data_IF_601744188674
#
_entry.id   IF_601744188674
#
_cell.length_a   1.000
_cell.length_b   1.000
_cell.length_c   1.000
_cell.angle_alpha   90.00
_cell.angle_beta   90.00
_cell.angle_gamma   90.00
#
_symmetry.space_group_name_H-M   'P 1'
#
loop_
_entity.id
_entity.type
_entity.pdbx_description
1 polymer ?
#
# COMPACT_ATOMS: atom_id res chain seq x y z
N UNK A 1 4.57 -26.52 7.76
CA UNK A 1 5.20 -26.24 8.45
C UNK A 1 5.10 -24.74 8.66
N UNK A 2 5.16 -24.51 9.88
CA UNK A 2 4.68 -22.80 10.41
C UNK A 2 5.70 -21.93 10.19
N UNK A 3 5.39 -20.90 9.85
CA UNK A 3 6.51 -19.34 9.32
C UNK A 3 6.56 -18.47 10.45
N UNK A 4 7.03 -18.27 11.13
CA UNK A 4 6.87 -17.43 12.70
C UNK A 4 6.94 -15.74 11.71
N UNK A 5 6.10 -15.09 13.40
CA UNK A 5 5.58 -13.94 13.16
C UNK A 5 6.27 -12.82 12.48
N UNK A 6 7.42 -12.78 12.98
CA UNK A 6 8.86 -12.20 12.53
C UNK A 6 9.20 -12.42 10.95
N UNK A 7 9.09 -13.35 10.63
CA UNK A 7 9.55 -14.41 9.28
C UNK A 7 8.49 -13.67 8.42
N UNK A 8 6.86 -13.82 8.89
CA UNK A 8 6.55 -13.25 7.81
C UNK A 8 5.90 -11.89 7.74
N UNK A 9 6.79 -11.16 8.56
CA UNK A 9 6.61 -9.67 8.79
C UNK A 9 7.65 -9.39 7.47
N UNK A 10 8.88 -10.00 7.72
CA UNK A 10 10.22 -9.46 6.93
C UNK A 10 9.43 -9.88 5.17
N UNK A 11 9.37 -11.01 4.67
CA UNK A 11 8.38 -11.83 3.82
C UNK A 11 7.34 -10.40 3.11
N UNK A 12 6.16 -9.68 4.39
CA UNK A 12 5.35 -9.17 3.65
C UNK A 12 6.39 -7.66 3.29
N UNK A 13 7.21 -7.10 3.93
CA UNK A 13 8.09 -5.12 3.86
C UNK A 13 8.64 -5.93 2.79
N UNK A 14 9.56 -6.99 2.43
CA UNK A 14 10.23 -7.22 1.16
C UNK A 14 9.36 -6.63 0.11
N UNK A 15 8.13 -7.47 0.09
CA UNK A 15 7.12 -7.71 -1.32
C UNK A 15 6.79 -6.33 -1.04
N UNK A 16 6.43 -5.76 -0.05
CA UNK A 16 5.76 -4.24 -0.48
C UNK A 16 7.10 -3.23 -1.19
N UNK A 17 8.49 -3.45 -0.98
CA UNK A 17 10.17 -2.70 -1.73
C UNK A 17 10.04 -3.20 -2.94
N UNK A 18 9.71 -4.31 -3.19
CA UNK A 18 10.08 -4.84 -4.46
C UNK A 18 8.59 -4.49 -5.63
N UNK A 19 7.72 -4.39 -4.65
CA UNK A 19 6.40 -3.59 -5.65
C UNK A 19 6.51 -2.60 -5.83
N UNK A 20 7.03 -1.76 -4.76
CA UNK A 20 6.93 -0.48 -4.92
C UNK A 20 8.09 -0.23 -6.26
N UNK A 21 9.40 -0.54 -6.11
CA UNK A 21 10.08 -0.61 -7.65
C UNK A 21 9.55 -1.38 -8.75
N UNK A 22 8.75 -2.03 -8.72
CA UNK A 22 7.78 -2.35 -10.13
C UNK A 22 6.94 -1.22 -10.34
N UNK A 23 6.64 -0.59 -8.90
CA UNK A 23 5.55 0.87 -9.44
C UNK A 23 6.38 1.86 -10.33
N UNK A 24 8.23 1.83 -10.14
CA UNK A 24 8.28 2.68 -10.61
C UNK A 24 9.67 2.62 -11.77
N UNK A 25 9.43 1.61 -12.34
CA UNK A 25 10.01 0.82 -13.93
C UNK A 25 8.82 1.31 -14.17
N UNK A 26 7.16 0.98 -14.27
CA UNK A 26 6.26 1.27 -14.77
C UNK A 26 6.04 2.34 -15.35
N UNK A 27 6.06 3.33 -13.87
CA UNK A 27 6.07 4.72 -14.49
C UNK A 27 7.04 5.37 -15.29
N UNK A 28 8.14 5.28 -15.07
CA UNK A 28 9.40 5.76 -15.86
C UNK A 28 9.12 4.76 -17.26
N UNK A 29 8.19 3.87 -17.97
CA UNK A 29 8.10 3.38 -18.76
C UNK A 29 6.40 3.39 -19.58
N UNK A 30 5.78 5.06 -18.99
CA UNK A 30 4.27 5.08 -18.91
C UNK A 30 3.32 4.38 -19.34
N UNK A 31 3.74 3.19 -18.56
CA UNK A 31 3.11 2.06 -17.94
C UNK A 31 2.04 2.66 -16.98
N UNK A 32 0.83 3.22 -17.01
CA UNK A 32 0.31 4.21 -15.52
C UNK A 32 -0.85 3.71 -14.82
N UNK A 33 -1.08 2.93 -15.92
CA UNK A 33 -1.77 1.73 -15.14
C UNK A 33 -1.60 0.92 -14.10
N UNK A 34 -0.63 -0.17 -14.88
CA UNK A 34 0.40 -0.87 -14.08
C UNK A 34 0.83 -0.11 -12.75
N UNK A 35 1.46 1.15 -13.41
CA UNK A 35 1.97 1.82 -12.02
C UNK A 35 1.07 2.27 -10.72
N UNK A 36 -0.20 2.42 -10.72
CA UNK A 36 -1.22 2.75 -9.84
C UNK A 36 -1.84 1.32 -9.61
N UNK A 37 -1.63 0.26 -9.72
CA UNK A 37 -1.60 -1.12 -9.41
C UNK A 37 -0.48 -1.09 -8.29
N UNK A 38 0.80 -0.88 -8.89
CA UNK A 38 1.63 -1.72 -7.77
C UNK A 38 2.29 -0.45 -7.04
N UNK A 39 1.24 0.67 -7.00
CA UNK A 39 1.30 1.45 -6.11
C UNK A 39 0.27 1.23 -4.39
N UNK A 40 -0.78 0.51 -5.06
CA UNK A 40 -0.91 0.21 -4.20
C UNK A 40 -1.19 -1.44 -3.21
N UNK A 41 -0.35 -2.02 -4.16
CA UNK A 41 0.32 -3.18 -3.85
C UNK A 41 1.24 -3.36 -2.66
N UNK A 42 2.28 -2.08 -3.12
CA UNK A 42 3.25 -1.65 -2.04
C UNK A 42 2.80 -1.47 -0.64
N UNK A 43 1.69 -0.52 -0.55
CA UNK A 43 0.91 0.19 0.63
C UNK A 43 0.18 -1.29 1.36
N UNK A 44 -0.28 -2.02 0.44
CA UNK A 44 -1.22 -3.02 1.15
C UNK A 44 -0.23 -4.33 1.76
N UNK A 45 0.49 -4.73 1.12
CA UNK A 45 1.93 -5.34 1.95
C UNK A 45 2.28 -4.91 3.38
N UNK A 46 2.87 -3.61 2.93
CA UNK A 46 3.16 -2.54 4.23
C UNK A 46 2.37 -2.89 5.95
N UNK A 47 0.96 -2.41 5.12
CA UNK A 47 0.16 -3.08 6.51
C UNK A 47 -0.33 -4.25 6.48
N UNK A 48 -0.55 -4.94 5.51
CA UNK A 48 -0.35 -6.40 6.07
C UNK A 48 0.52 -6.79 6.94
N UNK A 49 1.49 -6.49 6.87
CA UNK A 49 3.12 -6.73 7.44
C UNK A 49 2.57 -6.21 9.03
N UNK A 50 2.42 -4.77 9.32
CA UNK A 50 1.85 -4.03 10.38
C UNK A 50 0.70 -4.98 10.97
N UNK A 51 -0.28 -5.59 10.42
CA UNK A 51 -1.45 -6.16 11.01
C UNK A 51 -0.81 -7.74 11.37
N UNK A 52 -0.34 -8.34 10.95
CA UNK A 52 0.25 -9.65 11.12
C UNK A 52 1.31 -9.18 12.56
N UNK A 53 1.96 -8.39 12.93
CA UNK A 53 2.53 -7.84 14.11
C UNK A 53 1.64 -7.46 15.18
N UNK A 54 0.52 -6.99 14.89
CA UNK A 54 -0.76 -6.55 15.78
C UNK A 54 -1.67 -7.68 16.26
N UNK A 55 -1.28 -8.67 15.06
CA UNK A 55 -2.37 -10.18 15.15
C UNK A 55 -3.62 -10.32 14.53
N UNK A 56 -3.16 -8.90 13.55
CA UNK A 56 -4.84 -8.75 12.70
C UNK A 56 -4.21 -9.46 11.53
N UNK A 57 -4.57 -10.88 10.92
CA UNK A 57 -4.28 -11.26 9.83
C UNK A 57 -5.72 -11.22 9.06
N UNK A 58 -5.91 -11.13 7.73
CA UNK A 58 -6.75 -11.21 7.08
C UNK A 58 -6.75 -10.64 5.13
N UNK A 59 -7.27 -11.38 4.40
CA UNK A 59 -6.96 -11.77 3.08
C UNK A 59 -8.09 -10.65 1.99
N UNK A 60 -8.59 -10.21 3.35
CA UNK A 60 -10.05 -8.96 2.73
C UNK A 60 -9.45 -6.93 2.42
N UNK A 61 -9.23 -7.32 1.16
CA UNK A 61 -8.36 -5.44 1.70
C UNK A 61 -9.21 -4.35 2.08
N UNK A 62 -10.63 -4.40 1.96
CA UNK A 62 -11.43 -3.33 3.07
C UNK A 62 -11.23 -3.64 4.20
N UNK A 63 -11.05 -4.94 4.77
CA UNK A 63 -10.75 -5.19 6.00
C UNK A 63 -9.69 -4.45 6.48
N UNK A 64 -8.72 -4.83 5.97
CA UNK A 64 -7.46 -4.37 6.27
C UNK A 64 -7.51 -2.49 6.21
N UNK A 65 -7.83 -2.06 5.05
CA UNK A 65 -8.10 -0.95 5.52
C UNK A 65 -8.79 -0.08 6.22
N UNK A 66 -10.09 -0.63 6.98
CA UNK A 66 -10.77 -0.29 8.03
C UNK A 66 -10.02 -0.60 8.88
N UNK A 67 -9.04 -1.56 9.68
CA UNK A 67 -8.41 -1.74 10.68
C UNK A 67 -7.48 -0.72 11.07
N UNK A 68 -6.74 -0.60 9.74
CA UNK A 68 -5.50 0.67 9.61
C UNK A 68 -6.12 1.98 10.07
N UNK A 69 -6.90 2.20 9.43
CA UNK A 69 -7.74 3.71 9.68
C UNK A 69 -8.25 4.01 11.05
N UNK A 70 -8.77 2.76 11.60
CA UNK A 70 -9.48 2.54 12.79
C UNK A 70 -8.27 2.67 14.34
N UNK A 71 -7.54 2.17 13.72
CA UNK A 71 -5.98 1.77 14.86
C UNK A 71 -5.10 2.65 14.60
N UNK A 72 -4.88 3.14 14.02
CA UNK A 72 -3.31 3.80 13.54
C UNK A 72 -3.75 5.32 12.75
N UNK A 73 -4.63 5.88 11.93
CA UNK A 73 -5.10 6.97 11.82
C UNK A 73 -5.60 7.85 12.42
N UNK A 74 -6.65 7.20 12.80
CA UNK A 74 -7.93 7.98 14.17
C UNK A 74 -6.99 7.93 15.67
N UNK A 75 -6.20 7.14 16.00
CA UNK A 75 -5.25 7.14 16.81
C UNK A 75 -4.11 8.23 16.83
N UNK A 76 -3.88 8.67 15.89
CA UNK A 76 -2.59 9.83 15.10
C UNK A 76 -1.57 9.07 15.19
N UNK A 77 -1.28 7.80 15.40
CA UNK A 77 0.17 7.22 15.16
C UNK A 77 0.73 7.25 14.00
N UNK A 78 -0.12 7.25 13.13
CA UNK A 78 0.00 7.85 11.62
C UNK A 78 -0.86 8.90 10.90
N UNK A 79 0.16 9.93 10.62
CA UNK A 79 -0.66 11.23 9.87
C UNK A 79 -2.01 10.85 9.17
N UNK A 80 -3.14 12.04 9.28
CA UNK A 80 -3.91 11.47 8.28
C UNK A 80 -3.78 11.80 6.76
N UNK A 81 -2.65 12.56 6.26
CA UNK A 81 -2.23 12.11 4.84
C UNK A 81 -1.97 10.89 4.44
N UNK A 82 -1.88 9.99 5.29
CA UNK A 82 -1.24 8.50 5.07
C UNK A 82 -1.96 7.84 4.93
N UNK A 83 -3.17 7.46 5.78
CA UNK A 83 -4.89 7.55 5.54
C UNK A 83 -5.61 7.78 4.09
N UNK A 84 -5.15 9.03 3.79
CA UNK A 84 -5.99 9.15 2.59
C UNK A 84 -5.23 9.07 1.72
N UNK A 85 -4.16 8.87 1.86
CA UNK A 85 -3.18 8.40 0.67
C UNK A 85 -3.94 6.69 0.12
N UNK A 86 -3.53 5.78 1.37
CA UNK A 86 -3.89 4.67 1.46
C UNK A 86 -5.46 3.86 1.07
N UNK A 87 -6.42 5.03 1.51
CA UNK A 87 -8.05 4.68 0.93
C UNK A 87 -8.03 5.50 -0.96
N UNK A 88 -7.18 6.61 -0.80
CA UNK A 88 -7.10 6.61 -2.23
C UNK A 88 -6.50 5.76 -3.22
N UNK A 89 -5.41 5.53 -2.62
CA UNK A 89 -4.65 4.04 -3.65
C UNK A 89 -5.68 2.78 -3.58
N UNK A 90 -6.51 2.28 -2.61
CA UNK A 90 -7.59 1.46 -2.40
C UNK A 90 -8.59 1.88 -3.91
N UNK A 91 -9.07 2.84 -3.67
CA UNK A 91 -10.18 3.38 -4.86
C UNK A 91 -9.78 3.49 -6.30
N UNK A 92 -8.44 3.92 -6.06
CA UNK A 92 -7.79 3.53 -7.42
C UNK A 92 -7.68 2.47 -8.37
N UNK A 93 -7.21 1.40 -7.33
CA UNK A 93 -6.86 0.48 -7.59
C UNK A 93 -8.49 -0.26 -8.44
N UNK A 94 -9.70 0.03 -7.44
CA UNK A 94 -11.15 -0.54 -7.88
C UNK A 94 -11.22 0.03 -9.10
N UNK A 95 -11.17 0.87 -9.21
CA UNK A 95 -11.48 2.32 -10.41
C UNK A 95 -10.77 1.26 -11.65
N UNK A 96 -9.39 0.96 -11.42
CA UNK A 96 -8.75 0.19 -12.85
C UNK A 96 -9.00 -0.57 -12.93
N UNK A 97 -9.89 -1.53 -12.31
CA UNK A 97 -10.12 -3.26 -12.17
C UNK A 97 -11.51 -3.55 -12.72
N UNK A 98 -12.43 -2.43 -12.41
CA UNK A 98 -13.62 -3.01 -12.53
C UNK A 98 -14.34 -1.11 -14.09
N UNK A 99 -13.59 -0.34 -14.15
CA UNK A 99 -14.27 0.60 -14.55
C UNK A 99 -13.77 0.64 -16.19
N UNK A 100 -13.79 0.65 -17.50
CA UNK A 100 -13.96 1.39 -18.48
C UNK A 100 -12.79 2.17 -18.96
N UNK A 101 -11.88 2.30 -19.75
CA UNK A 101 -11.42 4.03 -19.67
C UNK A 101 -10.91 4.50 -18.95
N UNK A 102 -10.27 3.84 -18.24
CA UNK A 102 -9.58 4.80 -16.51
C UNK A 102 -8.20 4.96 -17.03
N UNK A 103 -8.16 6.53 -17.41
CA UNK A 103 -6.73 7.03 -17.44
C UNK A 103 -6.03 8.04 -16.17
N UNK A 104 -4.94 7.71 -15.85
CA UNK A 104 -4.02 8.68 -14.88
C UNK A 104 -3.17 9.17 -16.01
N UNK A 105 -2.67 10.05 -15.16
CA UNK A 105 -1.85 11.32 -15.43
C UNK A 105 -0.32 10.96 -15.15
N UNK A 106 0.86 11.04 -15.67
CA UNK A 106 2.24 11.04 -15.09
C UNK A 106 2.40 11.70 -13.87
N UNK A 107 1.93 12.84 -13.65
CA UNK A 107 2.33 13.57 -12.87
C UNK A 107 1.38 13.34 -11.53
N UNK A 108 0.28 12.94 -11.70
CA UNK A 108 -0.46 12.71 -10.17
C UNK A 108 0.18 10.70 -10.10
N UNK A 109 0.82 9.71 -10.95
CA UNK A 109 1.25 9.05 -10.84
C UNK A 109 2.55 9.40 -9.93
N UNK A 110 3.48 10.01 -10.09
CA UNK A 110 4.85 10.52 -9.42
C UNK A 110 4.56 11.14 -8.02
N UNK A 111 3.47 12.00 -8.13
CA UNK A 111 3.52 12.16 -6.72
C UNK A 111 2.86 10.94 -5.81
N UNK A 112 1.98 10.05 -5.79
CA UNK A 112 1.42 8.98 -5.23
C UNK A 112 2.51 8.02 -5.10
N UNK A 113 3.55 7.73 -6.45
CA UNK A 113 4.95 7.29 -5.65
C UNK A 113 5.78 7.54 -4.68
N UNK A 114 5.90 9.32 -4.97
CA UNK A 114 6.13 9.51 -3.74
C UNK A 114 5.74 9.34 -2.46
N UNK A 115 4.67 9.43 -1.95
CA UNK A 115 4.20 9.47 -1.27
C UNK A 115 3.90 7.94 -0.87
N UNK A 116 3.73 7.28 -1.33
CA UNK A 116 3.81 6.00 -1.00
C UNK A 116 5.19 5.06 -0.27
N UNK A 117 5.96 5.60 -0.82
CA UNK A 117 8.00 5.47 -0.44
C UNK A 117 7.84 6.34 1.08
N UNK A 118 7.00 7.30 1.48
CA UNK A 118 7.10 7.82 2.59
C UNK A 118 6.15 7.00 3.54
N UNK A 119 5.14 6.17 2.84
CA UNK A 119 4.11 5.89 3.84
C UNK A 119 4.41 4.02 3.86
N UNK A 120 5.53 4.36 3.35
CA UNK A 120 6.07 2.43 3.62
C UNK A 120 7.42 2.66 4.55
N UNK A 121 8.06 3.69 4.35
CA UNK A 121 8.64 4.15 5.19
C UNK A 121 8.42 4.51 7.00
N UNK A 122 7.24 5.30 7.00
CA UNK A 122 6.47 5.57 8.17
C UNK A 122 6.25 4.15 8.53
N UNK A 123 5.27 2.93 8.31
CA UNK A 123 4.93 1.77 8.39
C UNK A 123 6.07 0.69 8.82
N UNK A 124 7.35 1.02 8.67
CA UNK A 124 8.72 0.34 8.63
C UNK A 124 8.84 0.76 10.24
N UNK A 125 9.08 2.16 10.36
CA UNK A 125 8.85 2.36 11.89
C UNK A 125 8.03 2.13 13.18
N UNK A 126 7.21 1.43 12.53
CA UNK A 126 6.11 1.10 13.32
C UNK A 126 5.80 -0.48 13.72
N UNK A 127 6.96 -1.29 12.68
CA UNK A 127 7.14 -3.14 12.93
C UNK A 127 8.24 -3.00 14.15
#
# INVERSE_FOLDING_TARGET
MQVDKSTLIQYRMKRSSETLDEAKLAAENDRLLLAANRIYYSAFYAVSALGIKNDFITTKHGQLLGWFNQNFVKSELVEKRFGEFYRNAFQMRQRSDYDDFVEFDKESIDEKFKLASEFIDKISKLL
#
